data_IF_368465819370
#
_entry.id   IF_368465819370
#
_cell.length_a   1.000
_cell.length_b   1.000
_cell.length_c   1.000
_cell.angle_alpha   90.00
_cell.angle_beta   90.00
_cell.angle_gamma   90.00
#
_symmetry.space_group_name_H-M   'P 1'
#
loop_
_entity.id
_entity.type
_entity.pdbx_description
1 polymer ?
#
# COMPACT_ATOMS: atom_id res chain seq x y z
N UNK A 1 -9.22 -3.44 -21.78
CA UNK A 1 -8.32 -4.18 -21.60
C UNK A 1 -8.27 -5.63 -21.78
N UNK A 2 -7.19 -6.83 -22.47
CA UNK A 2 -7.51 -8.00 -22.15
C UNK A 2 -7.65 -8.72 -20.69
N UNK A 3 -7.94 -9.38 -20.08
CA UNK A 3 -8.26 -10.46 -19.49
C UNK A 3 -6.69 -10.63 -18.53
N UNK A 4 -5.58 -10.90 -19.24
CA UNK A 4 -4.62 -11.07 -19.29
C UNK A 4 -3.85 -9.91 -18.98
N UNK A 5 -4.19 -8.30 -19.78
CA UNK A 5 -3.31 -6.98 -19.20
C UNK A 5 -4.08 -6.83 -17.46
N UNK A 6 -5.56 -7.11 -17.17
CA UNK A 6 -5.86 -6.88 -16.16
C UNK A 6 -5.27 -7.05 -14.82
N UNK A 7 -5.31 -8.83 -14.83
CA UNK A 7 -4.11 -9.64 -14.21
C UNK A 7 -2.98 -9.19 -13.79
N UNK A 8 -1.89 -8.90 -15.13
CA UNK A 8 -0.97 -8.80 -14.80
C UNK A 8 -0.69 -6.70 -14.16
N UNK A 9 -1.74 -6.61 -14.56
CA UNK A 9 -2.35 -5.21 -14.18
C UNK A 9 -2.61 -4.86 -12.19
N UNK A 10 -3.12 -6.06 -11.82
CA UNK A 10 -3.33 -6.21 -10.33
C UNK A 10 -1.97 -6.65 -9.67
N UNK A 11 -1.57 -7.49 -10.45
CA UNK A 11 -0.56 -8.02 -9.90
C UNK A 11 1.04 -7.30 -9.61
N UNK A 12 1.04 -6.09 -10.77
CA UNK A 12 1.97 -5.23 -10.25
C UNK A 12 1.63 -4.26 -9.12
N UNK A 13 0.39 -4.21 -9.47
CA UNK A 13 -0.77 -2.92 -8.33
C UNK A 13 -0.58 -3.41 -6.53
N UNK A 14 -0.54 -4.66 -6.41
CA UNK A 14 -0.46 -5.56 -5.41
C UNK A 14 1.24 -5.58 -4.80
N UNK A 15 2.06 -6.00 -5.70
CA UNK A 15 3.59 -6.22 -5.72
C UNK A 15 3.71 -4.59 -5.12
N UNK A 16 3.45 -3.79 -5.43
CA UNK A 16 4.04 -2.29 -5.55
C UNK A 16 3.58 -1.80 -3.79
N UNK A 17 2.04 -1.98 -3.54
CA UNK A 17 1.72 -2.39 -2.48
C UNK A 17 2.94 -2.69 -1.42
N UNK A 18 2.84 -4.12 -1.62
CA UNK A 18 3.80 -4.70 -0.73
C UNK A 18 5.15 -5.08 -0.40
N UNK A 19 5.98 -3.83 -1.35
CA UNK A 19 7.51 -3.31 -1.24
C UNK A 19 7.41 -2.24 -0.65
N UNK A 20 6.21 -1.37 -0.71
CA UNK A 20 6.07 0.02 0.11
C UNK A 20 6.12 -0.58 1.50
N UNK A 21 4.95 -1.41 1.81
CA UNK A 21 4.66 -1.83 3.32
C UNK A 21 6.24 -2.20 4.19
N UNK A 22 6.94 -3.15 3.25
CA UNK A 22 7.72 -3.96 3.68
C UNK A 22 8.93 -2.94 4.43
N UNK A 23 8.87 -1.92 2.89
CA UNK A 23 10.21 -0.76 3.47
C UNK A 23 9.94 -0.06 4.46
N UNK A 24 8.51 0.49 4.79
CA UNK A 24 8.05 1.18 6.04
C UNK A 24 8.38 0.16 6.77
N UNK A 25 7.90 -0.71 7.00
CA UNK A 25 8.64 -1.76 8.15
C UNK A 25 9.57 -1.83 8.32
N UNK A 26 10.71 -1.95 7.55
CA UNK A 26 11.79 -1.94 7.80
C UNK A 26 12.37 -0.57 8.49
N UNK A 27 11.78 0.27 8.37
CA UNK A 27 12.26 1.73 8.41
C UNK A 27 12.52 2.20 9.69
N UNK A 28 10.76 1.59 10.15
CA UNK A 28 10.22 1.64 11.31
C UNK A 28 11.38 0.92 12.81
N UNK A 29 11.61 -0.27 12.07
CA UNK A 29 12.62 -1.29 12.78
C UNK A 29 13.40 -0.13 13.17
N UNK A 30 14.21 -0.38 11.78
CA UNK A 30 15.96 0.19 11.65
C UNK A 30 15.86 1.43 13.12
N UNK A 31 14.62 2.70 12.85
CA UNK A 31 14.33 3.48 13.88
C UNK A 31 14.21 3.44 15.27
N UNK A 32 14.21 2.25 15.66
CA UNK A 32 13.57 1.41 17.10
C UNK A 32 12.20 2.55 17.58
N UNK A 33 11.49 2.30 17.06
CA UNK A 33 9.89 2.80 17.60
C UNK A 33 9.51 2.80 18.67
N UNK A 34 9.84 3.74 19.76
CA UNK A 34 9.58 3.93 21.23
C UNK A 34 7.70 4.08 21.02
N UNK A 35 6.98 3.51 19.98
CA UNK A 35 5.33 3.62 19.87
C UNK A 35 4.85 2.86 21.23
N UNK A 36 4.26 2.88 22.20
CA UNK A 36 3.48 2.60 23.08
C UNK A 36 2.65 1.26 22.44
N UNK A 37 2.18 1.59 21.33
CA UNK A 37 1.22 0.73 20.22
C UNK A 37 2.04 -0.67 20.18
N UNK A 38 1.01 -1.55 20.23
CA UNK A 38 1.43 -3.43 19.70
C UNK A 38 2.11 -2.94 18.19
N UNK A 39 3.14 -3.88 18.41
CA UNK A 39 3.79 -4.10 16.98
C UNK A 39 2.79 -4.82 15.46
N UNK A 40 1.47 -5.18 16.03
CA UNK A 40 0.32 -5.72 15.10
C UNK A 40 -0.13 -4.12 14.32
N UNK A 41 -0.49 -3.53 15.51
CA UNK A 41 -1.23 -2.06 15.13
C UNK A 41 -0.71 -1.21 14.58
N UNK A 42 1.13 -1.37 14.57
CA UNK A 42 2.11 -0.70 13.63
C UNK A 42 2.36 -1.19 12.25
N UNK A 43 1.91 -2.44 12.29
CA UNK A 43 2.14 -3.48 10.96
C UNK A 43 0.81 -2.83 10.26
N UNK A 44 -0.46 -2.89 10.56
CA UNK A 44 -1.41 -2.46 9.93
C UNK A 44 -1.19 -1.15 9.23
N UNK A 45 -0.96 -0.45 10.58
CA UNK A 45 -0.57 1.29 10.12
C UNK A 45 0.43 1.27 9.00
N UNK A 46 1.59 0.68 8.85
CA UNK A 46 2.33 0.62 7.73
C UNK A 46 1.75 0.48 6.68
N UNK A 47 0.87 -1.00 6.75
CA UNK A 47 0.01 -1.84 5.80
C UNK A 47 -1.25 -0.72 4.98
N UNK A 48 -1.46 0.17 5.79
CA UNK A 48 -2.69 1.37 5.31
C UNK A 48 -1.63 2.66 4.35
N UNK A 49 -0.78 2.55 5.30
CA UNK A 49 0.43 3.61 4.53
C UNK A 49 0.68 3.66 2.92
N UNK A 50 1.35 2.13 2.72
CA UNK A 50 1.91 1.37 1.48
C UNK A 50 0.24 1.36 0.66
N UNK A 51 -0.88 1.15 1.10
CA UNK A 51 -2.21 1.09 0.35
C UNK A 51 -2.70 2.23 -0.21
N UNK A 52 -2.15 3.56 0.62
CA UNK A 52 -2.83 4.68 0.50
C UNK A 52 -1.69 5.46 -0.70
N UNK A 53 -0.71 5.09 -0.67
CA UNK A 53 0.06 5.34 -1.56
C UNK A 53 0.53 4.63 -3.01
N UNK A 54 0.14 3.76 -2.78
CA UNK A 54 0.52 2.69 -4.01
C UNK A 54 -0.39 2.31 -4.78
N UNK A 55 -1.99 2.47 -4.56
CA UNK A 55 -3.12 2.14 -4.70
C UNK A 55 -3.23 3.05 -5.95
N UNK A 56 -3.38 3.18 -6.97
CA UNK A 56 -4.15 4.75 -7.88
C UNK A 56 -5.57 4.91 -7.29
N UNK A 57 -5.47 6.29 -6.62
CA UNK A 57 -6.75 6.83 -6.29
C UNK A 57 -7.78 6.71 -7.20
N UNK A 58 -8.12 5.84 -7.82
CA UNK A 58 -9.81 5.41 -9.01
C UNK A 58 -11.00 6.79 -8.44
N UNK A 59 -11.05 7.93 -8.48
CA UNK A 59 -11.88 8.65 -8.76
C UNK A 59 -12.89 8.07 -9.43
N UNK A 60 -14.35 8.07 -8.49
CA UNK A 60 -15.35 7.03 -8.70
C UNK A 60 -15.95 8.74 -8.99
N UNK A 61 -16.16 9.27 -10.27
CA UNK A 61 -17.16 10.34 -10.94
C UNK A 61 -16.01 10.89 -11.12
N UNK A 62 -15.87 11.05 -12.67
CA UNK A 62 -15.84 11.76 -13.28
C UNK A 62 -17.73 12.12 -13.87
N UNK A 63 -17.40 13.32 -13.04
CA UNK A 63 -18.80 14.42 -13.89
C UNK A 63 -18.46 15.16 -15.20
N UNK A 64 -18.65 14.03 -16.18
CA UNK A 64 -18.32 15.14 -17.44
C UNK A 64 -19.71 16.22 -17.76
N UNK A 65 -19.07 17.38 -18.05
CA UNK A 65 -20.09 18.19 -18.37
C UNK A 65 -21.42 18.04 -19.86
#
# INVERSE_FOLDING_TARGET
>A
MTETQELVRRFNEDEAVWRCYEHKRALRRLLGSRSPMPEDILDDLDWQAAERECRPVRAIGFLHP
#
